data_IF_709502608024
#
_entry.id   IF_709502608024
#
_cell.length_a   1.000
_cell.length_b   1.000
_cell.length_c   1.000
_cell.angle_alpha   90.00
_cell.angle_beta   90.00
_cell.angle_gamma   90.00
#
_symmetry.space_group_name_H-M   'P 1'
#
loop_
_entity.id
_entity.type
_entity.pdbx_description
1 polymer ?
#
# COMPACT_ATOMS: atom_id res chain seq x y z
N UNK A 1 -9.20 2.53 13.68
CA UNK A 1 -8.04 2.35 13.15
C UNK A 1 -7.94 1.65 12.56
N UNK A 2 -7.53 1.54 11.07
CA UNK A 2 -7.03 0.72 10.01
C UNK A 2 -5.67 -0.18 10.02
N UNK A 3 -6.17 -0.98 9.83
CA UNK A 3 -4.58 -2.38 9.94
C UNK A 3 -4.57 -2.90 8.56
N UNK A 4 -3.62 -3.21 8.25
CA UNK A 4 -3.36 -4.27 7.33
C UNK A 4 -3.04 -5.77 7.69
N UNK A 5 -3.31 -6.61 6.62
CA UNK A 5 -2.65 -8.00 6.42
C UNK A 5 -2.61 -8.39 5.18
N UNK A 6 -1.55 -9.10 5.75
CA UNK A 6 -1.03 -10.23 4.50
C UNK A 6 -1.21 -11.22 4.37
N UNK A 7 -1.37 -11.97 3.05
CA UNK A 7 -1.33 -13.50 3.14
C UNK A 7 -0.49 -14.26 3.87
N UNK A 8 -1.00 -14.74 4.68
CA UNK A 8 -0.21 -16.26 5.34
C UNK A 8 -0.36 -17.08 4.66
N UNK A 9 -1.61 -17.94 4.72
CA UNK A 9 -1.75 -19.30 3.87
C UNK A 9 -3.34 -19.37 2.97
N UNK A 10 -3.12 -20.18 1.93
CA UNK A 10 -4.71 -20.07 1.29
C UNK A 10 -4.90 -21.58 1.20
N UNK A 11 -6.21 -22.17 1.72
CA UNK A 11 -6.70 -23.50 1.81
C UNK A 11 -7.51 -23.22 0.77
N UNK A 12 -8.28 -24.71 0.67
CA UNK A 12 -9.57 -24.69 -0.48
C UNK A 12 -10.86 -24.15 -0.26
N UNK A 13 -11.04 -23.57 1.06
CA UNK A 13 -12.04 -23.49 1.56
C UNK A 13 -12.02 -21.64 2.02
N UNK A 14 -11.04 -21.28 2.62
CA UNK A 14 -10.37 -20.02 3.03
C UNK A 14 -9.00 -20.03 2.57
N UNK A 15 -9.22 -18.21 3.24
CA UNK A 15 -8.00 -17.17 3.36
C UNK A 15 -7.91 -17.22 4.52
N UNK A 16 -6.48 -17.43 4.72
CA UNK A 16 -6.00 -17.09 6.30
C UNK A 16 -4.65 -15.37 6.03
N UNK A 17 -5.19 -14.66 6.96
CA UNK A 17 -4.20 -13.31 6.80
C UNK A 17 -3.56 -13.30 8.58
N UNK A 18 -2.75 -12.70 7.94
CA UNK A 18 -1.80 -11.80 9.15
C UNK A 18 -1.67 -10.45 9.36
N UNK A 19 -1.62 -9.96 10.23
CA UNK A 19 -1.07 -8.91 10.64
C UNK A 19 0.47 -8.38 9.95
N UNK A 20 0.30 -7.29 8.86
CA UNK A 20 1.78 -7.11 7.99
C UNK A 20 2.72 -7.16 9.45
N UNK A 21 2.75 -6.71 10.26
CA UNK A 21 4.05 -5.69 11.32
C UNK A 21 4.03 -6.93 12.07
N UNK A 22 3.04 -8.61 11.70
CA UNK A 22 3.85 -9.86 12.90
C UNK A 22 4.95 -10.08 13.20
N UNK A 23 6.27 -10.41 12.25
CA UNK A 23 7.40 -10.18 12.52
C UNK A 23 7.97 -8.79 13.35
N UNK A 24 7.98 -7.38 13.30
CA UNK A 24 8.59 -6.49 13.70
C UNK A 24 7.96 -5.87 15.05
N UNK A 25 6.35 -6.19 15.14
CA UNK A 25 5.71 -5.98 16.17
C UNK A 25 4.96 -7.28 17.42
N UNK A 26 5.67 -8.23 16.90
CA UNK A 26 4.90 -9.75 17.77
C UNK A 26 3.64 -9.51 17.84
N UNK A 27 2.99 -8.82 16.62
CA UNK A 27 1.25 -8.61 16.58
C UNK A 27 1.00 -10.57 16.07
N UNK A 28 -0.07 -10.79 16.38
CA UNK A 28 -0.72 -11.86 16.73
C UNK A 28 -2.30 -12.10 15.93
N UNK A 29 -2.69 -10.80 15.72
CA UNK A 29 -3.89 -10.26 14.74
C UNK A 29 -4.01 -11.42 13.66
N UNK A 30 -4.88 -12.14 13.66
CA UNK A 30 -5.41 -12.89 12.32
C UNK A 30 -6.56 -12.28 11.38
N UNK A 31 -7.00 -12.50 10.61
CA UNK A 31 -8.16 -12.33 9.78
C UNK A 31 -8.58 -13.85 8.96
N UNK A 32 -9.56 -14.31 8.94
CA UNK A 32 -10.02 -15.36 7.31
C UNK A 32 -11.33 -14.59 7.06
N UNK A 33 -10.91 -14.83 5.32
CA UNK A 33 -11.62 -14.50 4.34
C UNK A 33 -12.50 -15.82 3.79
N UNK A 34 -13.24 -15.67 3.17
CA UNK A 34 -13.90 -17.02 1.75
C UNK A 34 -12.90 -16.80 0.55
N UNK A 35 -12.59 -17.62 0.14
CA UNK A 35 -12.03 -17.51 -1.52
C UNK A 35 -12.33 -16.31 -2.08
N UNK A 36 -13.78 -15.53 -1.63
CA UNK A 36 -14.23 -14.55 -2.73
C UNK A 36 -13.85 -13.27 -1.53
N UNK A 37 -12.96 -12.97 -0.56
CA UNK A 37 -12.34 -12.07 0.21
C UNK A 37 -13.85 -11.39 0.87
N UNK A 38 -14.53 -12.29 1.40
CA UNK A 38 -15.69 -12.00 2.64
C UNK A 38 -15.25 -12.40 3.72
N UNK A 39 -15.74 -11.69 4.72
CA UNK A 39 -14.75 -11.83 6.18
C UNK A 39 -15.70 -13.39 6.50
N UNK A 40 -14.79 -14.26 7.15
CA UNK A 40 -15.83 -15.76 7.30
C UNK A 40 -15.95 -15.47 9.27
N UNK A 41 -14.50 -14.82 9.52
CA UNK A 41 -14.21 -14.75 10.80
C UNK A 41 -13.80 -13.53 11.70
N UNK A 42 -14.36 -12.26 12.71
CA UNK A 42 -14.14 -10.82 12.39
C UNK A 42 -12.97 -10.77 12.65
N UNK A 43 -12.08 -11.08 13.94
CA UNK A 43 -10.53 -11.01 13.70
C UNK A 43 -10.56 -12.01 14.67
N UNK A 44 -8.99 -12.91 15.06
CA UNK A 44 -8.54 -13.67 15.60
C UNK A 44 -7.40 -12.61 16.43
N UNK A 45 -7.56 -12.71 18.00
CA UNK A 45 -6.68 -11.99 18.49
C UNK A 45 -6.81 -10.46 18.67
N UNK A 46 -6.61 -9.51 19.16
CA UNK A 46 -6.51 -7.93 19.11
C UNK A 46 -5.19 -7.22 18.56
N UNK A 47 -5.04 -6.78 18.08
CA UNK A 47 -3.72 -5.75 17.40
C UNK A 47 -2.73 -4.83 18.80
N UNK A 48 -1.88 -5.71 18.88
CA UNK A 48 -1.16 -4.85 20.31
C UNK A 48 -0.39 -3.57 19.79
N UNK A 49 -0.73 -3.06 18.73
CA UNK A 49 -0.32 -1.63 18.02
C UNK A 49 -1.42 -0.98 17.76
N UNK A 50 -1.24 0.85 17.52
CA UNK A 50 -2.21 1.30 16.97
C UNK A 50 -2.05 0.86 15.28
N UNK A 51 -3.49 1.37 14.59
CA UNK A 51 -3.37 1.47 13.35
C UNK A 51 -2.82 2.47 12.76
N UNK A 52 -1.71 2.48 11.27
CA UNK A 52 -1.21 3.22 10.67
C UNK A 52 -1.49 3.83 9.77
N UNK A 53 -2.60 4.67 9.50
CA UNK A 53 -3.06 5.17 8.76
C UNK A 53 -2.28 6.17 7.66
N UNK A 54 -1.73 6.98 8.67
CA UNK A 54 -0.22 7.75 7.53
C UNK A 54 0.64 6.77 6.97
N UNK A 55 0.79 5.69 7.08
CA UNK A 55 1.78 4.47 6.18
C UNK A 55 0.51 3.83 5.13
N UNK A 56 -0.93 3.87 5.67
CA UNK A 56 -1.66 3.25 4.38
C UNK A 56 -1.85 4.51 3.34
N UNK A 57 -1.72 5.84 3.78
CA UNK A 57 -1.94 6.83 2.72
C UNK A 57 -0.66 7.05 2.06
N UNK A 58 0.39 7.14 2.75
CA UNK A 58 1.71 7.17 1.88
C UNK A 58 1.85 5.93 0.94
N UNK A 59 1.55 4.53 1.12
CA UNK A 59 1.39 3.41 0.58
C UNK A 59 0.96 4.01 -0.88
N UNK A 60 -0.12 4.36 -0.30
CA UNK A 60 -1.51 4.67 -1.63
C UNK A 60 -1.10 5.68 -2.52
N UNK A 61 -0.33 6.85 -1.86
CA UNK A 61 -0.02 7.52 -2.71
C UNK A 61 1.10 7.00 -3.79
N UNK A 62 2.21 6.38 -3.41
CA UNK A 62 3.05 5.63 -4.07
C UNK A 62 2.24 4.33 -5.22
N UNK A 63 1.26 4.26 -4.82
CA UNK A 63 0.85 2.89 -5.72
C UNK A 63 -0.20 4.22 -7.10
N UNK A 64 -0.83 4.61 -6.75
CA UNK A 64 -1.47 5.34 -7.36
C UNK A 64 0.19 6.26 -8.18
N UNK A 65 0.55 6.83 -7.83
CA UNK A 65 2.11 7.43 -8.63
C UNK A 65 2.51 6.48 -9.28
N UNK A 66 2.71 5.31 -9.08
CA UNK A 66 3.47 4.09 -9.74
C UNK A 66 1.88 3.85 -11.54
N UNK A 67 0.47 3.59 -11.07
CA UNK A 67 0.18 3.40 -11.97
C UNK A 67 0.02 4.67 -12.57
N UNK A 68 0.13 5.98 -12.65
CA UNK A 68 -0.01 6.99 -13.14
C UNK A 68 0.96 7.01 -14.22
N UNK A 69 2.09 6.87 -13.51
CA UNK A 69 3.62 7.02 -14.09
C UNK A 69 3.88 5.80 -15.65
N UNK A 70 3.07 4.72 -15.38
CA UNK A 70 3.03 3.60 -16.10
C UNK A 70 2.09 4.00 -17.57
N UNK A 71 0.48 4.18 -16.87
CA UNK A 71 -0.07 4.61 -18.16
C UNK A 71 0.06 5.97 -18.56
N UNK A 72 0.56 6.96 -18.45
CA UNK A 72 0.68 8.40 -18.86
C UNK A 72 1.88 8.90 -19.11
N UNK A 73 2.12 9.07 -20.56
CA UNK A 73 3.55 9.10 -20.89
C UNK A 73 3.83 10.93 -20.35
N UNK A 74 3.01 11.58 -19.54
CA UNK A 74 3.19 12.94 -19.05
C UNK A 74 4.49 13.32 -18.75
N UNK A 75 4.94 14.21 -18.38
CA UNK A 75 5.95 14.58 -17.65
C UNK A 75 6.04 14.63 -16.29
N UNK A 76 7.22 13.96 -15.19
CA UNK A 76 7.12 13.56 -14.38
C UNK A 76 6.69 14.91 -12.99
N UNK A 77 6.24 16.06 -13.30
CA UNK A 77 5.78 16.97 -12.73
C UNK A 77 4.41 17.31 -12.55
N UNK A 78 3.42 16.91 -13.80
CA UNK A 78 2.34 16.29 -13.84
C UNK A 78 1.41 15.24 -13.24
N UNK A 79 2.09 13.69 -13.04
CA UNK A 79 2.40 13.06 -12.59
C UNK A 79 2.09 13.16 -11.12
N UNK A 80 3.11 14.14 -10.02
CA UNK A 80 3.11 14.21 -9.23
C UNK A 80 1.76 15.37 -8.90
N UNK A 81 1.40 16.46 -9.74
CA UNK A 81 0.88 17.28 -9.25
C UNK A 81 -0.64 16.11 -9.57
N UNK A 82 -1.20 15.40 -10.13
CA UNK A 82 -2.44 14.53 -10.06
C UNK A 82 -1.94 14.19 -9.18
N UNK A 83 -1.24 12.89 -8.64
CA UNK A 83 -1.08 12.28 -7.10
C UNK A 83 -1.41 13.19 -5.74
N UNK A 84 -0.84 14.52 -6.33
CA UNK A 84 -1.51 15.29 -4.81
C UNK A 84 -2.83 15.76 -4.96
N UNK A 85 -3.91 15.69 -5.95
CA UNK A 85 -4.85 16.04 -5.52
C UNK A 85 -5.83 15.60 -4.35
N UNK A 86 -5.38 14.19 -4.49
CA UNK A 86 -5.97 13.01 -3.23
C UNK A 86 -5.55 13.41 -2.02
N UNK A 87 -4.28 13.79 -1.74
CA UNK A 87 -3.42 13.53 -0.22
C UNK A 87 -3.51 14.54 0.42
N UNK A 88 -4.18 14.33 1.68
CA UNK A 88 -4.73 15.66 2.77
C UNK A 88 -3.00 15.84 3.22
N UNK A 89 -2.92 16.85 4.04
CA UNK A 89 -1.73 17.59 3.68
C UNK A 89 -1.06 17.10 4.81
N UNK A 90 -1.47 16.97 5.87
CA UNK A 90 -0.36 16.06 7.09
C UNK A 90 0.60 15.11 6.45
N UNK A 91 -0.04 14.97 5.37
CA UNK A 91 0.72 12.87 4.45
C UNK A 91 1.55 13.87 3.53
N UNK A 92 1.23 15.10 3.08
CA UNK A 92 2.35 15.67 2.35
C UNK A 92 3.47 16.34 2.73
N UNK A 93 3.57 16.16 4.06
CA UNK A 93 4.28 17.02 5.01
C UNK A 93 4.84 16.07 5.20
N UNK A 94 4.70 14.67 5.12
CA UNK A 94 5.85 13.36 5.64
C UNK A 94 6.07 12.52 4.10
N UNK A 95 6.05 13.34 3.15
CA UNK A 95 6.45 12.52 1.73
C UNK A 95 7.57 12.74 1.68
N UNK A 96 8.22 11.85 0.98
CA UNK A 96 9.81 12.51 0.31
C UNK A 96 9.58 13.42 -0.77
N UNK A 97 10.71 14.12 -0.76
CA UNK A 97 11.23 15.40 -1.55
C UNK A 97 10.58 15.08 -2.84
N UNK A 98 10.07 16.16 -4.03
CA UNK A 98 9.55 16.15 -5.71
C UNK A 98 10.68 15.55 -6.23
N UNK A 99 12.02 15.92 -5.74
CA UNK A 99 13.06 15.65 -6.75
C UNK A 99 13.22 14.09 -6.56
N UNK A 100 13.08 13.26 -5.64
CA UNK A 100 13.59 11.75 -5.43
C UNK A 100 11.92 11.26 -5.75
N UNK A 101 10.62 11.41 -5.63
CA UNK A 101 9.53 11.13 -6.47
C UNK A 101 9.58 11.35 -8.04
N UNK A 102 10.19 12.07 -8.53
CA UNK A 102 10.24 12.21 -10.20
C UNK A 102 11.45 10.85 -10.34
N UNK A 103 12.61 10.98 -9.56
CA UNK A 103 13.02 10.43 -10.07
C UNK A 103 12.80 8.80 -9.78
N UNK A 104 11.88 8.30 -8.94
CA UNK A 104 11.00 7.14 -9.05
C UNK A 104 9.79 7.00 -10.27
N UNK A 105 9.38 7.68 -9.87
CA UNK A 105 8.85 7.97 -11.82
C UNK A 105 9.46 7.13 -13.20
N UNK A 106 10.73 8.38 -13.16
CA UNK A 106 11.70 7.54 -14.19
C UNK A 106 12.26 6.60 -14.02
N UNK A 107 12.43 6.34 -13.27
CA UNK A 107 12.83 4.73 -12.90
C UNK A 107 12.01 3.59 -13.54
N UNK A 108 10.88 3.89 -12.84
CA UNK A 108 9.52 3.06 -13.20
C UNK A 108 9.50 2.72 -14.64
N UNK A 109 9.18 3.70 -15.30
CA UNK A 109 9.31 3.79 -17.00
C UNK A 109 10.83 3.22 -17.22
N UNK A 110 11.12 3.22 -16.92
CA UNK A 110 12.76 2.56 -17.44
C UNK A 110 12.43 0.67 -17.09
N UNK A 111 12.17 0.54 -16.06
CA UNK A 111 12.04 -0.75 -15.58
C UNK A 111 11.14 -1.61 -16.47
N UNK A 112 10.00 -1.20 -16.86
CA UNK A 112 8.89 -1.42 -18.06
C UNK A 112 9.31 -1.78 -19.02
N UNK A 113 10.34 -0.85 -19.89
CA UNK A 113 11.02 -0.81 -21.21
C UNK A 113 12.06 -2.11 -21.36
N UNK A 114 12.63 -2.19 -20.40
CA UNK A 114 13.49 -3.37 -20.08
C UNK A 114 12.92 -4.64 -19.75
N UNK A 115 12.03 -4.88 -19.60
CA UNK A 115 11.41 -5.99 -19.33
C UNK A 115 10.05 -6.49 -20.39
N UNK A 116 10.36 -5.40 -21.55
CA UNK A 116 9.22 -6.00 -22.57
C UNK A 116 10.37 -6.13 -23.22
#
# INVERSE_FOLDING_TARGET
MVFRYILDHKTDEKILWKCEVQRKLNCHARLHTSLDNKVISKLIDTHNHSGNARSQHIRQFYENMKDEALQNHTNPHNVLTQCYMGVPDEIRAILPNNSNLKRDVRRWRQDTLVAS
#
